data_IF_661094481922
#
_entry.id   IF_661094481922
#
_cell.length_a   1.000
_cell.length_b   1.000
_cell.length_c   1.000
_cell.angle_alpha   90.00
_cell.angle_beta   90.00
_cell.angle_gamma   90.00
#
_symmetry.space_group_name_H-M   'P 1'
#
loop_
_entity.id
_entity.type
_entity.pdbx_description
1 polymer ?
#
# COMPACT_ATOMS: atom_id res chain seq x y z
N UNK A 1 -9.63 19.06 -24.39
CA UNK A 1 -8.15 18.60 -24.89
C UNK A 1 -7.28 19.50 -23.16
N UNK A 2 -7.51 20.63 -22.81
CA UNK A 2 -6.98 20.85 -21.40
C UNK A 2 -7.26 20.38 -19.99
N UNK A 3 -8.01 19.82 -19.81
CA UNK A 3 -7.84 18.84 -19.15
C UNK A 3 -7.11 17.18 -18.88
N UNK A 4 -7.22 16.35 -19.78
CA UNK A 4 -6.08 15.51 -20.10
C UNK A 4 -4.66 15.62 -19.87
N UNK A 5 -4.37 17.06 -20.38
CA UNK A 5 -3.13 17.40 -20.10
C UNK A 5 -2.87 17.85 -18.72
N UNK A 6 -3.52 18.90 -18.06
CA UNK A 6 -3.43 18.68 -16.64
C UNK A 6 -3.37 17.36 -15.25
N UNK A 7 -4.27 16.60 -16.30
CA UNK A 7 -4.14 15.10 -15.72
C UNK A 7 -2.55 14.75 -16.11
N UNK A 8 -2.52 14.37 -16.74
CA UNK A 8 -0.84 14.18 -17.25
C UNK A 8 0.22 14.30 -16.34
N UNK A 9 -0.14 15.79 -16.45
CA UNK A 9 1.34 16.45 -15.35
C UNK A 9 1.50 16.21 -14.36
N UNK A 10 0.08 16.31 -13.30
CA UNK A 10 -0.45 15.45 -12.04
C UNK A 10 0.09 14.42 -11.91
N UNK A 11 -0.13 13.39 -12.60
CA UNK A 11 0.37 12.43 -13.00
C UNK A 11 1.61 11.78 -12.48
N UNK A 12 2.62 13.09 -13.95
CA UNK A 12 4.01 12.30 -13.85
C UNK A 12 4.54 12.93 -12.58
N UNK A 13 3.90 14.29 -11.92
CA UNK A 13 5.23 15.09 -11.07
C UNK A 13 4.58 13.69 -9.77
N UNK A 14 3.61 13.43 -9.35
CA UNK A 14 3.34 12.24 -8.23
C UNK A 14 3.94 10.95 -8.63
N UNK A 15 4.19 10.41 -9.53
CA UNK A 15 4.79 9.78 -9.93
C UNK A 15 6.69 9.74 -9.51
N UNK A 16 6.82 10.49 -9.82
CA UNK A 16 8.22 11.05 -9.11
C UNK A 16 8.44 11.32 -7.84
N UNK A 17 7.08 11.45 -7.14
CA UNK A 17 7.56 11.98 -5.50
C UNK A 17 7.31 10.23 -4.84
N UNK A 18 6.72 9.60 -5.35
CA UNK A 18 6.42 8.48 -4.52
C UNK A 18 7.80 7.30 -5.00
N UNK A 19 8.15 7.42 -6.70
CA UNK A 19 9.52 6.51 -6.61
C UNK A 19 10.90 7.07 -5.77
N UNK A 20 10.98 8.60 -5.93
CA UNK A 20 12.32 8.75 -5.03
C UNK A 20 11.93 8.89 -3.70
N UNK A 21 10.79 8.68 -3.16
CA UNK A 21 10.69 8.24 -1.72
C UNK A 21 11.07 6.65 -1.31
N UNK A 22 10.19 6.14 -2.62
CA UNK A 22 10.88 4.44 -2.54
C UNK A 22 12.05 3.95 -2.26
N UNK A 23 13.17 5.15 -3.23
CA UNK A 23 14.82 4.77 -3.63
C UNK A 23 14.81 5.22 -2.16
N UNK A 24 14.94 6.17 -1.31
CA UNK A 24 14.92 6.44 0.06
C UNK A 24 14.54 5.44 0.65
N UNK A 25 13.80 4.72 0.90
CA UNK A 25 13.61 3.93 1.96
C UNK A 25 13.90 2.90 1.36
N UNK A 26 14.66 2.00 0.40
CA UNK A 26 15.22 1.43 -0.07
C UNK A 26 17.27 1.42 0.73
N UNK A 27 17.36 2.70 0.80
CA UNK A 27 18.90 2.94 1.70
C UNK A 27 18.69 3.15 3.14
N UNK A 28 17.26 4.10 3.54
CA UNK A 28 17.49 4.33 4.56
C UNK A 28 16.77 3.20 5.82
N UNK A 29 17.84 3.31 6.77
CA UNK A 29 18.44 2.11 7.84
C UNK A 29 17.85 2.65 8.98
N UNK A 30 16.99 4.09 9.01
CA UNK A 30 16.71 4.57 10.86
C UNK A 30 15.25 5.12 10.45
N UNK A 31 14.32 5.17 9.32
CA UNK A 31 13.24 5.49 9.37
C UNK A 31 12.17 4.12 10.01
N UNK A 32 11.48 3.81 11.06
CA UNK A 32 11.07 3.11 11.27
C UNK A 32 9.43 3.21 11.06
N UNK A 33 9.14 4.49 10.68
CA UNK A 33 7.56 4.80 10.41
C UNK A 33 7.54 5.76 9.40
N UNK A 34 6.59 5.72 8.46
CA UNK A 34 6.44 7.14 7.61
C UNK A 34 4.93 6.87 7.51
N UNK A 35 4.40 8.17 7.36
CA UNK A 35 2.86 8.65 7.70
C UNK A 35 3.13 9.38 5.89
N UNK A 36 1.75 8.33 5.26
CA UNK A 36 1.46 9.07 3.62
C UNK A 36 0.14 9.27 3.65
N UNK A 37 -0.47 9.10 4.30
CA UNK A 37 -2.15 9.14 4.67
C UNK A 37 -2.64 11.00 3.61
N UNK A 38 -3.86 11.03 3.54
CA UNK A 38 -4.34 11.68 2.49
C UNK A 38 -4.01 11.90 1.41
N UNK A 39 -2.55 11.65 1.27
CA UNK A 39 -1.36 11.59 -0.23
C UNK A 39 -2.28 10.82 -1.30
N UNK A 40 -3.59 11.85 -1.91
CA UNK A 40 -4.86 11.01 -3.01
C UNK A 40 -3.03 10.55 -4.23
N UNK A 41 -2.22 11.20 -4.18
CA UNK A 41 -1.19 11.45 -5.47
C UNK A 41 -0.53 9.72 -5.63
N UNK A 42 -0.48 8.72 -4.36
CA UNK A 42 0.17 7.05 -4.78
C UNK A 42 -0.53 6.64 -5.34
N UNK A 43 -1.53 6.17 -5.35
CA UNK A 43 -2.07 4.96 -6.11
C UNK A 43 -1.94 3.77 -6.39
N UNK A 44 -2.11 2.93 -7.09
CA UNK A 44 -1.32 1.61 -7.47
C UNK A 44 0.08 1.90 -7.80
N UNK A 45 0.44 2.41 -8.68
CA UNK A 45 2.02 2.88 -8.91
C UNK A 45 2.96 3.42 -7.75
N UNK A 46 2.26 4.73 -6.73
CA UNK A 46 2.60 4.85 -5.51
C UNK A 46 3.10 3.50 -4.57
N UNK A 47 1.51 2.60 -4.45
CA UNK A 47 1.73 1.65 -3.57
C UNK A 47 3.13 0.35 -4.52
N UNK A 48 2.93 -0.03 -5.61
CA UNK A 48 4.23 -1.13 -6.19
C UNK A 48 5.45 0.12 -5.66
N UNK A 49 6.16 1.06 -6.05
CA UNK A 49 7.06 1.51 -5.33
C UNK A 49 7.44 1.29 -4.42
N UNK A 50 6.66 1.45 -3.22
CA UNK A 50 6.70 1.64 -1.90
C UNK A 50 6.77 -0.18 -1.82
N UNK A 51 6.03 -1.01 -2.44
CA UNK A 51 6.29 -2.70 -2.10
C UNK A 51 7.44 -2.93 -2.82
N UNK A 52 8.26 -2.24 -3.58
CA UNK A 52 9.60 -2.64 -3.78
C UNK A 52 10.78 -2.27 -3.37
N UNK A 53 10.06 -0.95 -2.30
CA UNK A 53 11.33 -0.43 -0.74
C UNK A 53 11.04 -1.47 -0.15
N UNK A 54 10.30 -2.43 0.18
CA UNK A 54 9.84 -3.15 1.23
C UNK A 54 10.55 -4.06 0.92
N UNK A 55 10.77 -4.72 -0.13
CA UNK A 55 11.49 -5.93 -0.22
C UNK A 55 12.66 -6.14 0.29
N UNK A 56 13.47 -4.94 0.31
CA UNK A 56 14.85 -4.57 0.33
C UNK A 56 15.15 -4.09 2.17
N UNK A 57 13.72 -3.11 2.46
CA UNK A 57 13.67 -2.16 3.73
C UNK A 57 13.26 -3.42 5.07
N UNK A 58 14.50 -3.48 5.62
CA UNK A 58 14.18 -4.04 6.86
C UNK A 58 13.78 -3.49 8.33
N UNK A 59 13.99 -2.05 8.19
CA UNK A 59 13.91 -1.04 9.49
C UNK A 59 12.58 -0.45 9.52
N UNK A 60 11.85 -0.42 8.51
CA UNK A 60 9.77 0.27 8.28
C UNK A 60 9.65 -0.59 9.44
N UNK A 61 8.75 -0.65 10.05
CA UNK A 61 8.04 -1.00 11.13
C UNK A 61 6.39 -0.69 11.11
N UNK A 62 6.16 0.64 10.26
CA UNK A 62 4.96 0.64 10.08
C UNK A 62 4.46 2.04 9.28
N UNK A 63 3.55 1.91 8.50
CA UNK A 63 3.25 2.18 7.11
C UNK A 63 1.94 2.88 7.33
N UNK A 64 1.66 4.20 7.37
CA UNK A 64 0.20 4.78 6.78
C UNK A 64 -0.16 5.48 5.45
N UNK A 65 -1.33 4.64 5.17
CA UNK A 65 -1.74 5.02 3.78
C UNK A 65 -3.30 5.05 3.69
N UNK A 66 -3.90 5.54 5.09
CA UNK A 66 -5.13 6.25 5.13
C UNK A 66 -5.55 7.39 3.94
N UNK A 67 -6.74 7.18 3.75
CA UNK A 67 -6.84 8.04 3.14
C UNK A 67 -6.57 8.53 1.54
N UNK A 68 -6.10 7.36 1.14
CA UNK A 68 -5.46 7.35 -0.17
C UNK A 68 -6.80 6.88 -1.31
N UNK A 69 -7.38 7.93 -1.81
CA UNK A 69 -8.52 7.32 -3.08
C UNK A 69 -7.57 6.90 -3.81
N UNK A 70 -6.79 6.84 -4.51
CA UNK A 70 -6.30 6.30 -5.26
C UNK A 70 -5.57 4.35 -5.53
N UNK A 71 -5.30 4.05 -4.42
CA UNK A 71 -5.06 2.69 -4.03
C UNK A 71 -6.16 1.49 -4.57
N UNK A 72 -5.73 0.88 -5.42
CA UNK A 72 -6.98 0.03 -5.47
C UNK A 72 -6.20 -1.52 -5.40
N UNK A 73 -6.62 -2.50 -6.19
CA UNK A 73 -6.86 -3.53 -6.40
C UNK A 73 -5.04 -3.77 -6.89
N UNK A 74 -4.20 -3.38 -7.48
CA UNK A 74 -3.22 -3.83 -8.21
C UNK A 74 -2.30 -3.18 -6.63
N UNK A 75 -2.44 -2.14 -6.46
CA UNK A 75 -2.03 -1.50 -5.88
C UNK A 75 -1.98 -2.45 -4.12
N UNK A 76 -2.76 -3.50 -3.31
CA UNK A 76 -3.11 -3.69 -2.89
C UNK A 76 -2.13 -5.37 -2.79
N UNK A 77 -1.92 -5.55 -4.42
CA UNK A 77 -1.29 -6.96 -4.56
C UNK A 77 0.10 -6.42 -4.70
N UNK A 78 0.73 -5.54 -5.16
CA UNK A 78 1.89 -5.25 -5.03
C UNK A 78 2.26 -5.36 -3.47
N UNK A 79 1.56 -4.51 -2.37
CA UNK A 79 2.06 -4.63 -1.08
C UNK A 79 1.87 -5.96 -0.38
N UNK A 80 1.03 -6.55 -0.75
CA UNK A 80 0.54 -8.63 -0.33
C UNK A 80 1.67 -9.06 -0.23
N UNK A 81 2.65 -8.76 -1.95
CA UNK A 81 3.36 -9.45 -2.55
C UNK A 81 5.08 -9.33 -1.58
N UNK A 82 4.98 -7.44 -1.44
CA UNK A 82 6.00 -7.62 -0.22
C UNK A 82 6.21 -7.87 1.15
N UNK A 83 4.86 -8.41 1.51
CA UNK A 83 4.64 -8.81 2.66
C UNK A 83 5.11 -10.28 2.90
N UNK A 84 5.30 -11.22 1.93
CA UNK A 84 5.58 -12.30 2.23
C UNK A 84 7.26 -12.71 2.47
N UNK A 85 7.96 -11.42 2.11
CA UNK A 85 9.23 -11.64 2.27
C UNK A 85 9.44 -10.60 3.40
N UNK A 86 8.99 -9.33 3.53
CA UNK A 86 9.34 -8.08 4.97
C UNK A 86 8.65 -8.77 5.90
N UNK A 87 10.08 -8.94 7.01
CA UNK A 87 9.68 -9.28 8.28
C UNK A 87 10.15 -8.56 9.46
N UNK A 88 10.50 -6.98 8.64
CA UNK A 88 10.54 -6.00 9.68
C UNK A 88 9.11 -5.27 10.44
N UNK A 89 7.98 -4.92 8.75
CA UNK A 89 6.42 -4.24 8.80
C UNK A 89 5.52 -4.57 9.96
N UNK A 90 5.29 -4.25 10.84
CA UNK A 90 4.34 -4.65 11.63
C UNK A 90 3.14 -4.00 11.88
N UNK A 91 2.86 -3.25 11.22
CA UNK A 91 1.86 -2.17 11.02
C UNK A 91 1.36 -1.26 9.77
N UNK A 92 0.22 -1.80 9.17
CA UNK A 92 -0.25 -0.96 8.01
C UNK A 92 -1.49 -0.32 8.31
N UNK A 93 -1.78 0.88 7.74
CA UNK A 93 -2.89 1.24 7.99
C UNK A 93 -3.59 1.95 6.68
N UNK A 94 -4.43 1.47 5.91
CA UNK A 94 -5.26 1.30 4.85
C UNK A 94 -6.52 1.85 4.87
N UNK A 95 -7.09 2.41 5.96
CA UNK A 95 -8.56 3.03 6.27
C UNK A 95 -8.78 4.05 5.24
N UNK A 96 -10.23 3.96 5.33
CA UNK A 96 -10.84 5.07 4.02
C UNK A 96 -10.15 5.05 2.83
N UNK A 97 -9.54 3.73 2.40
CA UNK A 97 -8.95 3.68 1.05
C UNK A 97 -10.31 3.11 -0.01
N UNK A 98 -10.82 3.93 -0.49
CA UNK A 98 -12.13 3.61 -1.61
C UNK A 98 -12.10 2.84 -3.10
N UNK A 99 -10.83 2.80 -3.42
CA UNK A 99 -10.18 1.93 -4.85
C UNK A 99 -10.55 0.66 -4.40
N UNK A 100 -9.90 -0.36 -3.30
CA UNK A 100 -9.97 -1.21 -2.67
C UNK A 100 -11.07 -2.14 -3.37
N UNK A 101 -11.17 -3.03 -4.15
CA UNK A 101 -12.10 -4.32 -4.38
C UNK A 101 -11.26 -5.48 -3.75
N UNK A 102 -12.65 -6.60 -4.24
CA UNK A 102 -12.80 -7.90 -3.46
C UNK A 102 -11.04 -8.36 -3.86
N UNK A 103 -10.23 -8.57 -5.12
CA UNK A 103 -9.22 -9.19 -5.86
C UNK A 103 -8.11 -8.57 -4.52
N UNK A 104 -7.91 -6.75 -4.75
CA UNK A 104 -7.24 -6.45 -3.52
C UNK A 104 -7.64 -6.86 -2.19
N UNK A 105 -8.44 -7.29 -1.76
CA UNK A 105 -8.46 -7.60 -0.45
C UNK A 105 -8.24 -9.10 0.27
N UNK A 106 -8.31 -9.68 -1.19
CA UNK A 106 -8.07 -11.41 -1.36
C UNK A 106 -6.46 -11.65 -1.44
N UNK A 107 -5.73 -10.67 -2.08
CA UNK A 107 -4.47 -10.45 -2.32
C UNK A 107 -3.51 -10.10 -0.53
N UNK A 108 -4.34 -9.21 -0.29
CA UNK A 108 -3.81 -8.75 1.36
C UNK A 108 -4.10 -10.02 1.76
N UNK A 109 -4.77 -10.75 2.28
CA UNK A 109 -5.54 -11.42 3.21
C UNK A 109 -4.38 -12.97 2.41
N UNK A 110 -3.95 -13.38 1.28
CA UNK A 110 -3.05 -14.35 0.68
C UNK A 110 -1.59 -13.46 1.01
N UNK A 111 -0.89 -12.86 1.08
CA UNK A 111 -0.42 -12.13 2.03
C UNK A 111 -0.23 -12.20 3.30
N UNK A 112 -1.11 -12.10 4.12
CA UNK A 112 -1.12 -11.97 5.53
C UNK A 112 -0.87 -13.53 5.81
N UNK A 113 -1.32 -14.67 5.50
CA UNK A 113 -1.09 -16.28 5.88
C UNK A 113 0.52 -16.37 5.85
N UNK A 114 1.14 -15.75 5.07
CA UNK A 114 2.48 -16.07 4.58
C UNK A 114 3.31 -15.16 5.74
N UNK A 115 2.86 -13.86 5.93
CA UNK A 115 3.85 -12.69 6.29
C UNK A 115 3.61 -13.34 8.17
N UNK A 116 4.83 -13.66 8.96
CA UNK A 116 4.40 -13.59 10.26
C UNK A 116 4.72 -12.66 11.07
N UNK A 117 4.92 -11.21 10.30
CA UNK A 117 6.03 -9.89 11.37
C UNK A 117 4.80 -8.95 11.38
N UNK A 118 3.76 -8.98 10.26
CA UNK A 118 2.54 -8.07 11.00
C UNK A 118 1.38 -8.37 11.59
N UNK A 119 1.83 -7.43 12.76
CA UNK A 119 0.40 -7.89 13.91
C UNK A 119 -0.70 -6.91 13.56
N UNK A 120 -0.37 -6.08 13.15
CA UNK A 120 -1.62 -4.78 12.62
C UNK A 120 -1.78 -4.58 11.36
N UNK A 121 -2.93 -4.39 10.61
CA UNK A 121 -3.64 -4.13 9.32
C UNK A 121 -4.99 -3.49 9.67
N UNK A 122 -5.20 -2.25 9.06
CA UNK A 122 -6.68 -1.57 9.36
C UNK A 122 -6.96 -1.19 7.88
N UNK A 123 -8.27 -1.88 7.33
CA UNK A 123 -9.04 -1.90 6.70
C UNK A 123 -10.34 -0.75 7.00
N UNK A 124 -10.55 -0.38 8.16
CA UNK A 124 -11.69 0.23 8.61
C UNK A 124 -12.48 1.61 7.31
N UNK A 125 -13.61 1.86 7.45
CA UNK A 125 -13.99 2.43 6.08
C UNK A 125 -13.69 2.16 4.76
N UNK A 126 -12.87 1.41 4.75
CA UNK A 126 -12.91 0.81 3.13
C UNK A 126 -14.39 0.28 2.53
N UNK A 127 -14.60 0.66 1.53
CA UNK A 127 -15.69 0.07 0.97
C UNK A 127 -15.50 -1.51 -0.46
N UNK A 128 -16.51 -2.04 -0.55
CA UNK A 128 -16.18 -2.78 -1.25
C UNK A 128 -16.10 -4.60 -1.15
N UNK A 129 -15.34 -4.81 0.77
CA UNK A 129 -15.72 -5.95 1.01
C UNK A 129 -16.51 -6.85 0.19
N UNK A 130 -16.56 -7.93 -0.34
CA UNK A 130 -17.13 -8.56 -0.51
C UNK A 130 -17.51 -10.09 0.78
N UNK A 131 -18.84 -10.84 0.62
CA UNK A 131 -18.64 -11.68 2.02
C UNK A 131 -17.39 -12.88 1.55
N UNK A 132 -16.95 -12.81 0.18
CA UNK A 132 -15.58 -13.81 -0.10
C UNK A 132 -14.37 -13.25 0.63
N UNK A 133 -14.08 -12.16 0.50
CA UNK A 133 -12.99 -11.70 0.66
C UNK A 133 -13.06 -11.38 2.68
N UNK A 134 -13.94 -10.87 3.04
CA UNK A 134 -14.35 -10.55 4.43
C UNK A 134 -14.03 -11.95 5.29
N UNK A 135 -14.29 -13.13 4.32
CA UNK A 135 -13.61 -14.93 4.76
C UNK A 135 -12.18 -14.96 4.65
N UNK A 136 -11.63 -14.39 3.35
CA UNK A 136 -10.16 -14.69 3.53
C UNK A 136 -9.40 -14.03 4.34
N UNK A 137 -9.52 -12.87 4.64
CA UNK A 137 -9.11 -11.45 5.67
C UNK A 137 -9.18 -12.59 6.85
N UNK A 138 -10.58 -12.96 6.92
CA UNK A 138 -10.49 -13.58 8.33
C UNK A 138 -9.80 -15.33 8.93
N UNK A 139 -9.59 -15.67 7.26
CA UNK A 139 -8.64 -17.15 7.15
C UNK A 139 -7.01 -16.59 7.29
N UNK A 140 -6.55 -15.53 7.44
CA UNK A 140 -5.43 -15.24 7.29
C UNK A 140 -4.51 -15.23 8.19
#
# INVERSE_FOLDING_TARGET
>A
SSHKHRSLWLQRHQRRGCKALAEVLKINQALTSIDLSWCHSIGDEGCKALAESLKINQTLTSIDLSDCSGIGDEGCKALAESLESNRALTSINLSNCSGIGDEGYKALAEGLKINRALTSINLSWCIGIGNKSCKALAES
#
